data_IF_984896188099
#
_entry.id   IF_984896188099
#
_cell.length_a   1.000
_cell.length_b   1.000
_cell.length_c   1.000
_cell.angle_alpha   90.00
_cell.angle_beta   90.00
_cell.angle_gamma   90.00
#
_symmetry.space_group_name_H-M   'P 1'
#
loop_
_entity.id
_entity.type
_entity.pdbx_description
1 polymer ?
#
# COMPACT_ATOMS: atom_id res chain seq x y z
N UNK A 1 -18.05 4.73 -17.07
CA UNK A 1 -18.30 3.88 -16.38
C UNK A 1 -16.86 3.74 -15.20
N UNK A 2 -16.87 4.67 -14.50
CA UNK A 2 -15.82 5.27 -13.31
C UNK A 2 -16.12 3.97 -12.51
N UNK A 3 -15.15 2.89 -12.75
CA UNK A 3 -14.36 2.04 -11.38
C UNK A 3 -13.38 2.83 -10.62
N UNK A 4 -14.34 3.89 -9.69
CA UNK A 4 -13.05 4.09 -8.96
C UNK A 4 -12.53 3.15 -7.85
N UNK A 5 -11.39 2.46 -8.53
CA UNK A 5 -10.84 1.64 -7.38
C UNK A 5 -9.53 1.94 -6.96
N UNK A 6 -9.06 2.74 -5.95
CA UNK A 6 -8.32 3.07 -5.26
C UNK A 6 -7.07 1.92 -5.93
N UNK A 7 -6.13 2.56 -6.92
CA UNK A 7 -4.87 2.14 -7.35
C UNK A 7 -3.87 2.37 -6.11
N UNK A 8 -4.42 1.18 -5.48
CA UNK A 8 -3.19 0.91 -4.48
C UNK A 8 -1.76 0.32 -5.02
N UNK A 9 -1.05 1.61 -6.05
CA UNK A 9 0.47 0.91 -6.94
C UNK A 9 1.50 1.17 -5.49
N UNK A 10 2.28 0.03 -5.64
CA UNK A 10 3.17 0.16 -4.89
C UNK A 10 4.09 0.18 -5.81
N UNK A 11 5.29 0.87 -5.39
CA UNK A 11 6.81 0.65 -5.99
C UNK A 11 7.89 -0.16 -5.38
N UNK A 12 8.62 -1.71 -5.72
CA UNK A 12 9.43 -2.11 -4.84
C UNK A 12 10.85 -1.98 -5.70
N UNK A 13 11.74 -1.13 -4.72
CA UNK A 13 13.52 -1.50 -5.02
C UNK A 13 13.99 -2.33 -4.50
N UNK A 14 14.60 -3.33 -5.62
CA UNK A 14 15.04 -4.42 -4.93
C UNK A 14 17.28 -4.37 -5.15
N UNK A 15 17.34 -4.47 -4.18
CA UNK A 15 19.18 -4.15 -4.33
C UNK A 15 19.64 -5.68 -4.66
N UNK A 16 21.16 -5.29 -5.31
CA UNK A 16 21.70 -6.92 -5.45
C UNK A 16 22.37 -7.37 -4.50
N UNK A 17 22.79 -8.43 -4.26
CA UNK A 17 22.75 -8.78 -2.36
C UNK A 17 24.68 -8.33 -2.27
N UNK A 18 25.18 -7.98 -3.32
CA UNK A 18 26.13 -6.94 -3.32
C UNK A 18 26.20 -5.88 -2.49
N UNK A 19 25.31 -5.06 -3.26
CA UNK A 19 24.85 -3.62 -3.11
C UNK A 19 24.55 -3.84 -1.53
N UNK A 20 23.60 -4.68 -1.11
CA UNK A 20 23.11 -4.48 -0.04
C UNK A 20 23.47 -5.29 1.28
N UNK A 21 24.81 -5.73 0.81
CA UNK A 21 26.05 -6.37 2.00
C UNK A 21 26.75 -5.05 1.99
N UNK A 22 27.10 -4.35 1.06
CA UNK A 22 28.18 -3.08 1.26
C UNK A 22 27.12 -2.01 2.49
N UNK A 23 25.85 -1.72 2.13
CA UNK A 23 25.03 -1.03 2.93
C UNK A 23 24.69 -1.43 3.97
N UNK A 24 24.69 -2.57 4.12
CA UNK A 24 24.82 -3.65 5.59
C UNK A 24 26.39 -2.91 6.52
N UNK A 25 27.14 -2.95 5.96
CA UNK A 25 28.31 -2.71 6.80
C UNK A 25 29.14 -1.44 6.72
N UNK A 26 28.03 -0.23 6.50
CA UNK A 26 28.45 1.11 6.74
C UNK A 26 27.76 1.26 7.95
N UNK A 27 28.70 1.42 9.58
CA UNK A 27 27.53 1.91 10.44
C UNK A 27 27.17 3.32 10.28
N UNK A 28 26.17 3.84 11.02
CA UNK A 28 25.49 4.56 11.56
C UNK A 28 25.25 4.90 13.69
N UNK A 29 25.54 6.10 13.29
CA UNK A 29 24.62 6.02 14.93
C UNK A 29 23.36 6.10 14.90
N UNK A 30 23.12 5.14 16.18
CA UNK A 30 21.74 5.02 16.54
C UNK A 30 20.80 5.95 16.89
N UNK A 31 21.15 6.64 16.96
CA UNK A 31 20.40 8.14 16.93
C UNK A 31 19.91 8.76 15.93
N UNK A 32 20.22 8.21 15.03
CA UNK A 32 19.60 8.58 13.89
C UNK A 32 18.56 7.78 13.30
N UNK A 33 18.15 6.20 14.25
CA UNK A 33 16.90 5.67 13.45
C UNK A 33 15.46 6.05 14.81
N UNK A 34 14.63 6.02 13.51
CA UNK A 34 13.56 6.30 14.54
C UNK A 34 13.34 5.42 14.92
N UNK A 35 13.69 3.83 15.59
CA UNK A 35 13.20 3.25 16.52
C UNK A 35 14.46 2.88 17.25
N UNK A 36 15.34 4.02 17.86
CA UNK A 36 16.48 3.34 18.55
C UNK A 36 16.86 2.09 19.18
N UNK A 37 15.38 2.00 19.91
CA UNK A 37 15.76 0.79 20.76
C UNK A 37 16.07 -0.80 20.09
N UNK A 38 15.35 -0.74 18.90
CA UNK A 38 15.20 -2.11 18.27
C UNK A 38 16.31 -2.64 17.11
N UNK A 39 17.24 -1.38 17.18
CA UNK A 39 18.52 -1.68 16.16
C UNK A 39 19.76 -2.42 16.62
N UNK A 40 19.94 -3.76 16.76
CA UNK A 40 20.75 -3.72 17.23
C UNK A 40 22.17 -3.30 17.00
N UNK A 41 22.30 -3.34 15.24
CA UNK A 41 23.16 -2.34 14.23
C UNK A 41 22.23 -1.75 13.48
N UNK A 42 22.15 -0.15 13.36
CA UNK A 42 22.22 0.40 12.74
C UNK A 42 22.71 0.92 11.62
N UNK A 43 22.48 0.57 10.56
CA UNK A 43 23.45 0.87 8.94
C UNK A 43 23.03 1.86 8.14
N UNK A 44 24.04 2.11 7.10
CA UNK A 44 22.80 2.62 5.83
C UNK A 44 21.38 2.05 5.54
N UNK A 45 21.83 0.56 5.07
CA UNK A 45 20.71 0.19 4.90
C UNK A 45 19.90 0.20 5.25
N UNK A 46 19.48 0.57 7.14
CA UNK A 46 18.76 0.45 7.94
C UNK A 46 17.83 1.49 7.66
N UNK A 47 19.05 2.26 7.52
CA UNK A 47 18.52 3.73 7.93
C UNK A 47 17.64 3.96 6.12
N UNK A 48 18.24 3.81 5.04
CA UNK A 48 17.23 4.00 3.31
C UNK A 48 16.39 3.30 3.63
N UNK A 49 15.69 2.22 4.38
CA UNK A 49 14.63 1.15 4.49
C UNK A 49 13.63 2.10 5.35
N UNK A 50 14.27 1.99 6.03
CA UNK A 50 13.26 3.50 7.45
C UNK A 50 12.83 4.76 7.14
N UNK A 51 13.75 5.37 5.86
CA UNK A 51 13.31 6.45 4.53
C UNK A 51 12.35 6.38 4.30
N UNK A 52 12.56 5.18 3.31
CA UNK A 52 11.90 4.49 1.78
C UNK A 52 10.37 3.72 2.33
N UNK A 53 10.60 2.85 3.07
CA UNK A 53 9.49 2.09 3.07
C UNK A 53 8.35 2.54 3.55
N UNK A 54 6.90 2.54 3.02
CA UNK A 54 5.73 2.99 3.40
C UNK A 54 5.80 4.33 3.03
N UNK A 55 6.64 4.98 2.79
CA UNK A 55 6.63 6.37 1.92
C UNK A 55 5.97 6.51 0.99
N UNK A 56 5.18 8.09 0.59
CA UNK A 56 5.06 7.99 -0.52
C UNK A 56 5.98 8.72 -1.59
N UNK A 57 5.91 8.26 -2.88
CA UNK A 57 7.01 8.14 -4.07
C UNK A 57 6.99 10.04 -4.22
N UNK A 58 6.94 10.57 -3.91
CA UNK A 58 7.05 11.80 -3.42
C UNK A 58 8.40 12.30 -2.46
N UNK A 59 7.51 12.07 -1.29
CA UNK A 59 8.74 11.83 -0.42
C UNK A 59 10.39 11.12 -0.74
N UNK A 60 9.83 9.98 -1.37
CA UNK A 60 11.21 9.35 -1.61
C UNK A 60 12.34 10.21 -2.77
N UNK A 61 11.43 10.81 -3.22
CA UNK A 61 12.32 12.16 -4.54
C UNK A 61 13.23 12.63 -4.10
N UNK A 62 12.40 13.76 -3.30
CA UNK A 62 13.14 14.77 -1.71
C UNK A 62 14.09 14.03 -0.68
N UNK A 63 13.84 12.67 -0.26
CA UNK A 63 14.75 12.00 0.30
C UNK A 63 15.73 11.26 -0.17
N UNK A 64 15.70 10.89 -1.02
CA UNK A 64 16.70 10.78 -2.45
C UNK A 64 17.64 11.39 -2.80
N UNK A 65 17.18 13.12 -2.93
CA UNK A 65 17.91 14.07 -3.44
C UNK A 65 19.11 14.42 -1.83
N UNK A 66 18.35 14.37 -0.73
CA UNK A 66 19.07 13.95 0.57
C UNK A 66 20.14 13.20 0.54
N UNK A 67 19.45 11.94 0.11
CA UNK A 67 20.52 10.49 0.71
C UNK A 67 21.45 10.70 -0.09
N UNK A 68 21.39 11.01 -1.67
CA UNK A 68 22.78 11.06 -2.92
C UNK A 68 23.57 12.84 -1.93
N UNK A 69 22.95 13.50 -1.36
CA UNK A 69 23.42 14.65 -0.56
C UNK A 69 24.84 14.16 0.18
N UNK A 70 24.19 13.14 1.54
CA UNK A 70 24.63 12.16 2.11
C UNK A 70 25.95 11.27 2.03
N UNK A 71 25.39 10.23 0.83
CA UNK A 71 26.25 9.70 -0.25
C UNK A 71 27.60 10.56 -0.79
N UNK A 72 27.11 11.49 -1.30
CA UNK A 72 28.23 12.98 -1.70
C UNK A 72 29.51 12.54 -0.76
N UNK A 73 28.95 13.48 0.29
CA UNK A 73 30.04 13.40 1.90
C UNK A 73 30.50 12.27 1.86
N UNK A 74 30.10 11.18 2.00
CA UNK A 74 30.32 9.53 2.48
C UNK A 74 31.65 9.17 0.95
N UNK A 75 31.51 9.90 0.29
CA UNK A 75 32.52 9.36 -0.92
C UNK A 75 33.95 9.93 -0.48
N UNK A 76 34.36 10.22 0.13
CA UNK A 76 35.15 11.28 0.66
C UNK A 76 36.28 9.72 1.57
N UNK A 77 35.19 8.52 2.50
CA UNK A 77 35.95 7.88 3.06
C UNK A 77 35.68 6.00 2.65
N UNK A 78 34.68 5.89 1.56
CA UNK A 78 34.54 5.00 0.76
C UNK A 78 34.51 4.72 -0.90
N UNK A 79 35.05 5.34 -1.67
CA UNK A 79 35.40 5.28 -3.38
C UNK A 79 34.26 4.45 -3.35
N UNK A 80 33.76 3.22 -3.46
CA UNK A 80 33.17 2.22 -4.07
C UNK A 80 31.32 2.78 -4.01
N UNK A 81 30.78 3.95 -3.22
CA UNK A 81 30.03 4.99 -2.55
C UNK A 81 29.69 5.33 -4.21
N UNK A 82 30.70 6.18 -4.86
CA UNK A 82 30.00 6.63 -6.14
C UNK A 82 29.36 5.82 -6.82
N UNK A 83 29.46 4.42 -6.80
CA UNK A 83 28.58 3.70 -8.00
C UNK A 83 27.35 3.36 -7.27
N UNK A 84 27.05 3.37 -5.67
CA UNK A 84 25.59 3.30 -5.32
C UNK A 84 25.09 4.31 -5.77
N UNK A 85 25.94 5.52 -5.60
CA UNK A 85 25.13 6.84 -5.74
C UNK A 85 24.83 6.97 -6.85
N UNK A 86 25.35 7.18 -8.18
CA UNK A 86 25.03 7.24 -9.52
C UNK A 86 23.88 5.87 -9.69
N UNK A 87 24.16 4.79 -9.48
CA UNK A 87 22.78 3.87 -9.89
C UNK A 87 21.50 4.29 -9.07
N UNK A 88 21.66 4.80 -7.88
CA UNK A 88 20.48 5.55 -7.20
C UNK A 88 19.73 6.79 -7.59
N UNK A 89 21.15 7.92 -8.68
CA UNK A 89 20.25 8.92 -9.15
C UNK A 89 19.55 8.16 -10.49
N UNK A 90 20.29 7.15 -10.97
CA UNK A 90 19.94 6.59 -12.02
C UNK A 90 18.38 6.31 -12.22
N UNK A 91 18.12 5.63 -11.31
CA UNK A 91 16.67 4.67 -10.82
C UNK A 91 15.80 5.81 -10.32
N UNK A 92 16.23 6.47 -9.45
CA UNK A 92 15.41 8.27 -9.38
C UNK A 92 14.84 8.87 -10.67
N UNK A 93 15.80 8.77 -11.52
CA UNK A 93 15.45 9.84 -12.86
C UNK A 93 14.51 8.79 -13.75
N UNK A 94 14.84 8.03 -13.75
CA UNK A 94 14.09 6.51 -14.38
C UNK A 94 12.07 6.80 -13.70
N UNK A 95 12.15 6.36 -12.07
CA UNK A 95 10.98 6.75 -11.61
C UNK A 95 10.52 7.86 -11.59
N UNK A 96 11.40 8.83 -11.80
CA UNK A 96 10.54 10.45 -12.50
C UNK A 96 10.06 10.35 -13.86
N UNK A 97 10.93 9.90 -14.72
CA UNK A 97 10.31 9.99 -16.09
C UNK A 97 9.17 9.00 -16.31
N UNK A 98 9.18 7.76 -15.86
CA UNK A 98 8.36 6.87 -16.07
C UNK A 98 7.21 6.64 -15.20
N UNK A 99 7.12 6.64 -14.17
CA UNK A 99 6.29 6.71 -13.22
C UNK A 99 5.25 7.91 -13.16
N UNK A 100 3.62 8.06 -13.92
CA UNK A 100 3.39 9.39 -13.87
C UNK A 100 2.66 9.39 -11.95
N UNK A 101 2.88 10.35 -11.58
CA UNK A 101 2.56 11.19 -10.58
C UNK A 101 1.20 10.83 -9.87
N UNK A 102 1.33 10.09 -9.28
CA UNK A 102 0.01 9.95 -8.68
C UNK A 102 -0.49 7.95 -8.86
N UNK A 103 0.09 7.55 -9.49
CA UNK A 103 -0.16 6.00 -10.21
C UNK A 103 0.33 4.90 -9.01
N UNK A 104 1.27 5.47 -8.16
CA UNK A 104 1.89 4.75 -7.23
C UNK A 104 1.97 5.18 -5.74
N UNK A 105 1.09 5.18 -5.00
CA UNK A 105 1.31 6.01 -3.42
C UNK A 105 2.50 5.51 -2.27
N UNK A 106 2.57 4.34 -2.40
CA UNK A 106 3.91 3.87 -1.74
C UNK A 106 5.15 3.27 -2.26
N UNK A 107 6.30 3.31 -1.77
CA UNK A 107 7.80 2.48 -2.62
C UNK A 107 8.20 1.80 -0.67
N UNK A 108 8.59 0.48 -1.44
CA UNK A 108 9.05 -0.12 -0.67
C UNK A 108 10.99 -0.57 -1.23
N UNK A 109 11.54 -0.84 -0.21
CA UNK A 109 13.06 -1.26 -0.32
C UNK A 109 13.18 -3.03 0.20
N UNK A 110 13.43 -3.92 -0.73
CA UNK A 110 13.37 -5.06 -0.58
C UNK A 110 12.30 -5.62 -0.10
N UNK A 111 11.52 -5.51 0.08
CA UNK A 111 9.71 -5.76 0.29
C UNK A 111 9.28 -6.51 -0.83
N UNK A 112 9.47 -7.82 -0.57
CA UNK A 112 8.04 -8.75 -1.09
C UNK A 112 6.51 -8.01 -1.18
N UNK A 113 5.80 -7.28 -2.06
CA UNK A 113 4.81 -6.98 -2.09
C UNK A 113 3.33 -8.23 -1.79
N UNK A 114 2.76 -8.42 -0.92
CA UNK A 114 1.73 -9.25 -0.52
C UNK A 114 0.42 -8.94 -0.57
N UNK A 115 0.24 -7.73 -1.22
CA UNK A 115 -1.07 -7.00 -1.02
C UNK A 115 -1.53 -6.96 -2.55
N UNK A 116 -3.34 -7.29 -2.50
CA UNK A 116 -3.26 -7.46 -3.87
C UNK A 116 -3.10 -5.71 -4.92
N UNK A 117 -2.58 -5.40 -6.20
CA UNK A 117 -2.40 -4.16 -6.62
C UNK A 117 -1.49 -4.17 -7.72
N UNK A 118 -1.37 -3.56 -8.16
CA UNK A 118 -0.53 -2.73 -8.99
C UNK A 118 0.63 -2.37 -8.98
N UNK A 119 2.19 -3.50 -9.30
CA UNK A 119 3.74 -3.28 -9.18
C UNK A 119 4.55 -2.46 -9.80
N UNK A 120 5.23 -1.72 -9.71
CA UNK A 120 6.92 -1.96 -10.24
C UNK A 120 7.67 -2.45 -9.49
N UNK A 121 8.28 -3.44 -10.23
CA UNK A 121 9.39 -3.89 -9.39
C UNK A 121 11.15 -3.44 -10.56
N UNK A 122 11.50 -2.60 -9.99
CA UNK A 122 12.86 -2.02 -9.90
C UNK A 122 13.88 -2.46 -9.65
N UNK A 123 15.10 -3.08 -10.86
CA UNK A 123 16.25 -3.88 -10.35
C UNK A 123 17.49 -2.94 -10.45
N UNK A 124 18.39 -3.07 -10.02
CA UNK A 124 19.74 -2.34 -10.37
C UNK A 124 20.92 -3.36 -9.92
N UNK A 125 21.67 -3.30 -10.62
CA UNK A 125 22.32 -4.54 -11.10
C UNK A 125 24.32 -3.43 -11.12
N UNK A 126 24.46 -3.50 -10.00
CA UNK A 126 26.37 -2.98 -10.41
C UNK A 126 27.14 -4.25 -11.02
N UNK A 127 27.69 -4.44 -12.08
CA UNK A 127 28.34 -5.34 -12.05
C UNK A 127 30.26 -4.95 -12.36
N UNK A 128 30.21 -3.94 -12.66
CA UNK A 128 32.12 -3.04 -13.11
C UNK A 128 32.17 -1.80 -12.67
N UNK A 129 32.81 -0.90 -13.20
CA UNK A 129 33.32 0.51 -13.57
C UNK A 129 32.10 0.69 -14.24
N UNK A 130 32.19 0.27 -15.43
CA UNK A 130 31.53 0.64 -16.46
C UNK A 130 30.10 0.61 -16.62
N UNK A 131 29.17 0.07 -15.78
CA UNK A 131 28.24 -0.42 -16.32
C UNK A 131 27.31 -1.15 -15.19
N UNK A 132 26.24 0.13 -15.52
CA UNK A 132 25.36 0.28 -14.60
C UNK A 132 23.99 -0.53 -15.07
N UNK A 133 23.93 -1.48 -14.90
CA UNK A 133 21.80 -1.59 -15.49
C UNK A 133 20.91 -1.43 -14.90
N UNK A 134 20.17 -0.99 -15.08
CA UNK A 134 18.90 -0.94 -14.70
C UNK A 134 17.15 -1.63 -15.08
N UNK A 135 16.64 -2.20 -14.40
CA UNK A 135 15.42 -2.69 -15.17
C UNK A 135 14.36 -2.48 -14.26
N UNK A 136 13.24 -2.37 -15.09
CA UNK A 136 11.61 -2.36 -14.44
C UNK A 136 11.00 -3.37 -15.09
N UNK A 137 10.17 -4.19 -14.21
CA UNK A 137 9.05 -4.69 -14.21
C UNK A 137 7.81 -4.39 -13.49
N UNK A 138 6.25 -4.60 -14.58
CA UNK A 138 5.10 -4.14 -13.83
C UNK A 138 4.76 -5.33 -14.05
N UNK A 139 3.86 -5.47 -12.62
CA UNK A 139 2.81 -7.07 -12.74
C UNK A 139 1.61 -6.47 -11.66
N UNK A 140 0.77 -7.43 -11.50
CA UNK A 140 -0.18 -7.52 -10.74
C UNK A 140 -0.19 -8.72 -10.03
N UNK A 141 -0.52 -8.10 -8.22
CA UNK A 141 -0.99 -9.16 -7.76
C UNK A 141 -3.00 -9.29 -7.60
N UNK A 142 -2.92 -10.09 -7.77
CA UNK A 142 -4.63 -10.03 -8.06
C UNK A 142 -5.32 -10.22 -6.57
N UNK A 143 -6.40 -9.98 -6.11
CA UNK A 143 -7.33 -10.35 -4.67
C UNK A 143 -7.18 -11.84 -5.30
N UNK A 144 -7.51 -12.45 -3.62
CA UNK A 144 -7.99 -13.57 -3.36
C UNK A 144 -9.37 -13.73 -4.03
N UNK A 145 -9.37 -14.42 -4.77
CA UNK A 145 -11.50 -15.13 -4.97
C UNK A 145 -11.86 -16.26 -4.27
N UNK A 146 -11.08 -17.67 -4.23
CA UNK A 146 -11.24 -18.94 -4.25
C UNK A 146 -11.55 -19.27 -2.53
N UNK A 147 -12.22 -19.53 -2.18
CA UNK A 147 -13.03 -19.66 -0.83
C UNK A 147 -13.34 -18.33 -0.01
N UNK A 148 -13.49 -16.89 -0.42
CA UNK A 148 -13.47 -16.09 -0.29
C UNK A 148 -15.42 -15.73 -0.64
N UNK A 149 -15.41 -15.68 0.78
CA UNK A 149 -17.01 -14.94 1.15
C UNK A 149 -17.95 -13.81 2.03
N UNK A 150 -18.33 -13.43 1.71
CA UNK A 150 -18.83 -12.27 2.58
C UNK A 150 -20.83 -12.96 3.04
N UNK A 151 -21.12 -12.37 4.04
CA UNK A 151 -22.42 -12.65 4.35
C UNK A 151 -23.04 -12.08 5.67
N UNK A 152 -24.24 -11.78 6.18
CA UNK A 152 -24.00 -10.71 6.69
C UNK A 152 -24.38 -11.45 8.14
N UNK A 153 -23.73 -11.04 9.52
CA UNK A 153 -24.03 -12.03 11.07
C UNK A 153 -25.65 -11.40 11.36
N UNK A 154 -26.08 -10.29 11.48
CA UNK A 154 -27.39 -10.41 11.50
C UNK A 154 -27.88 -9.46 10.81
N UNK A 155 -29.65 -10.08 10.61
CA UNK A 155 -30.74 -9.38 9.42
C UNK A 155 -31.37 -8.45 10.19
N UNK A 156 -31.30 -7.49 9.59
CA UNK A 156 -32.31 -6.18 9.71
C UNK A 156 -33.78 -6.24 10.18
N UNK A 157 -34.15 -7.07 10.58
CA UNK A 157 -35.35 -7.88 10.78
C UNK A 157 -36.87 -6.63 11.25
N UNK A 158 -36.54 -5.74 11.88
CA UNK A 158 -37.11 -4.37 12.70
C UNK A 158 -36.64 -2.48 11.80
N UNK A 159 -37.35 -1.74 12.49
CA UNK A 159 -37.47 -0.90 11.60
C UNK A 159 -36.34 -0.28 12.77
N UNK A 160 -35.17 0.46 12.32
CA UNK A 160 -34.09 1.31 13.42
C UNK A 160 -34.23 2.42 13.52
N UNK A 161 -34.18 3.43 14.32
CA UNK A 161 -33.34 4.65 14.68
C UNK A 161 -31.62 4.85 14.01
N UNK A 162 -31.74 5.94 13.58
CA UNK A 162 -30.43 6.17 12.66
C UNK A 162 -29.52 6.14 13.85
N UNK A 163 -29.37 5.98 15.21
CA UNK A 163 -28.27 5.40 16.24
C UNK A 163 -28.31 3.89 16.40
N UNK A 164 -29.54 3.46 16.19
CA UNK A 164 -29.44 1.65 16.17
C UNK A 164 -29.05 1.53 15.06
N UNK A 165 -29.11 1.85 13.74
CA UNK A 165 -28.40 1.52 12.56
C UNK A 165 -26.81 1.93 12.65
N UNK A 166 -26.25 2.41 13.68
CA UNK A 166 -25.10 3.25 13.08
C UNK A 166 -24.52 2.09 13.95
N UNK A 167 -24.73 1.74 15.73
CA UNK A 167 -23.85 -0.03 15.76
C UNK A 167 -24.62 -0.94 15.02
N UNK A 168 -25.56 -1.41 14.12
CA UNK A 168 -25.72 -2.25 13.22
C UNK A 168 -24.87 -2.37 12.13
N UNK A 169 -23.79 -1.21 11.51
CA UNK A 169 -23.55 -1.04 10.24
C UNK A 169 -22.83 -2.52 9.85
N UNK A 170 -22.04 -2.94 11.21
CA UNK A 170 -20.22 -3.38 11.00
C UNK A 170 -20.74 -5.32 11.07
N UNK A 171 -22.25 -5.01 10.18
CA UNK A 171 -22.58 -6.35 10.46
C UNK A 171 -22.28 -7.45 9.60
N UNK A 172 -21.80 -7.06 8.44
CA UNK A 172 -21.38 -7.89 7.46
C UNK A 172 -19.56 -8.88 7.76
N UNK A 173 -19.41 -9.79 7.21
CA UNK A 173 -18.48 -10.79 7.77
C UNK A 173 -17.95 -11.25 6.60
N UNK A 174 -16.91 -11.56 7.16
CA UNK A 174 -15.47 -12.09 5.39
C UNK A 174 -15.15 -13.13 6.14
N UNK A 175 -15.37 -14.09 5.51
CA UNK A 175 -14.90 -15.27 5.37
C UNK A 175 -14.00 -16.01 4.45
N UNK A 176 -12.74 -16.45 4.47
CA UNK A 176 -11.70 -17.10 3.56
C UNK A 176 -11.62 -18.54 3.96
N UNK A 177 -11.65 -19.71 3.20
CA UNK A 177 -11.38 -20.82 3.72
C UNK A 177 -11.72 -21.03 4.94
N UNK A 178 -13.17 -20.71 5.22
CA UNK A 178 -13.87 -21.36 6.20
C UNK A 178 -13.75 -20.21 7.34
N UNK A 179 -12.54 -19.59 7.70
CA UNK A 179 -12.02 -18.83 8.77
C UNK A 179 -12.67 -17.57 8.57
N UNK A 180 -13.19 -16.95 9.74
CA UNK A 180 -14.10 -15.59 9.93
C UNK A 180 -12.33 -14.80 9.83
N UNK A 181 -12.45 -13.79 8.87
CA UNK A 181 -11.09 -12.75 8.52
C UNK A 181 -11.50 -11.46 9.05
N UNK A 182 -10.99 -11.00 10.35
CA UNK A 182 -11.32 -9.41 10.66
C UNK A 182 -10.58 -8.12 9.45
N UNK A 183 -11.56 -7.69 9.29
CA UNK A 183 -10.92 -6.63 7.92
C UNK A 183 -11.71 -5.31 8.24
N UNK A 184 -11.01 -4.22 7.68
CA UNK A 184 -11.41 -2.78 7.63
C UNK A 184 -12.14 -2.43 6.11
N UNK A 185 -11.43 -3.40 5.52
CA UNK A 185 -11.66 -2.97 3.93
C UNK A 185 -13.11 -2.94 3.50
N UNK A 186 -14.04 -3.64 4.13
CA UNK A 186 -15.79 -3.25 4.03
C UNK A 186 -16.40 -2.69 3.81
N UNK A 187 -16.76 -2.05 2.52
CA UNK A 187 -17.26 -0.65 2.35
C UNK A 187 -18.68 -0.87 2.36
N UNK A 188 -19.15 -0.08 2.70
CA UNK A 188 -20.48 0.34 3.04
C UNK A 188 -21.26 1.38 1.98
N UNK A 189 -22.43 0.93 1.37
CA UNK A 189 -23.22 1.96 0.49
C UNK A 189 -24.60 1.50 0.69
N UNK A 190 -25.51 2.75 0.71
CA UNK A 190 -26.87 2.68 0.98
C UNK A 190 -27.72 3.59 0.07
N UNK A 191 -28.73 2.56 -0.38
CA UNK A 191 -29.82 3.17 -1.60
C UNK A 191 -31.25 3.60 -1.31
N UNK A 192 -31.77 4.32 -0.88
CA UNK A 192 -32.96 4.82 -0.32
C UNK A 192 -34.00 4.03 -1.41
N UNK A 193 -35.15 3.16 -1.41
CA UNK A 193 -35.90 2.73 -1.87
C UNK A 193 -36.91 3.62 -2.78
N UNK A 194 -36.71 3.51 -3.98
CA UNK A 194 -37.40 4.48 -4.91
C UNK A 194 -36.75 4.74 -6.19
N UNK A 195 -37.62 5.47 -6.77
CA UNK A 195 -36.77 5.88 -8.23
C UNK A 195 -35.87 7.13 -8.75
N UNK A 196 -34.67 6.82 -9.28
CA UNK A 196 -34.04 8.33 -9.24
C UNK A 196 -33.22 8.13 -8.01
N UNK A 197 -33.15 7.50 -7.27
CA UNK A 197 -32.22 7.62 -5.87
C UNK A 197 -30.88 7.14 -6.00
N UNK A 198 -29.56 8.13 -5.86
CA UNK A 198 -28.57 7.55 -6.09
C UNK A 198 -27.70 6.62 -5.19
N UNK A 199 -26.82 5.49 -5.09
CA UNK A 199 -26.16 5.12 -3.56
C UNK A 199 -25.21 6.27 -2.73
N UNK A 200 -25.15 6.21 -1.84
CA UNK A 200 -24.33 6.87 -0.83
C UNK A 200 -23.62 6.08 0.02
N UNK A 201 -22.46 6.49 0.59
CA UNK A 201 -21.34 5.73 1.63
C UNK A 201 -22.07 6.15 3.09
N UNK A 202 -22.82 7.48 3.09
CA UNK A 202 -23.47 8.11 4.59
C UNK A 202 -24.46 7.02 5.15
N UNK A 203 -24.32 6.89 5.86
CA UNK A 203 -25.63 6.31 6.99
C UNK A 203 -26.74 7.02 6.72
N UNK A 204 -27.82 6.00 5.92
CA UNK A 204 -29.19 7.23 6.40
C UNK A 204 -29.66 7.23 7.40
N UNK A 205 -30.42 8.77 7.75
CA UNK A 205 -30.57 9.44 9.28
C UNK A 205 -31.64 9.64 8.60
N UNK A 206 -32.44 9.82 7.57
CA UNK A 206 -33.54 10.23 7.45
C UNK A 206 -34.86 8.55 7.38
N UNK A 207 -35.89 8.67 7.50
CA UNK A 207 -37.14 7.96 7.97
C UNK A 207 -37.27 7.16 6.08
N UNK A 208 -37.54 5.97 6.18
CA UNK A 208 -36.96 4.99 5.07
C UNK A 208 -36.73 3.67 5.19
N UNK A 209 -37.02 3.13 3.92
CA UNK A 209 -36.54 1.60 3.05
C UNK A 209 -35.09 2.27 2.47
N UNK A 210 -34.13 1.57 2.61
CA UNK A 210 -32.78 0.91 2.23
C UNK A 210 -32.49 -0.01 1.81
N UNK A 211 -32.07 -0.48 0.60
CA UNK A 211 -30.80 -1.10 0.09
C UNK A 211 -29.38 -0.85 0.52
N UNK A 212 -29.15 -1.56 1.79
CA UNK A 212 -27.79 -1.68 2.20
C UNK A 212 -26.78 -2.83 1.34
N UNK A 213 -25.72 -2.23 0.88
CA UNK A 213 -24.72 -3.09 0.35
C UNK A 213 -23.38 -3.06 1.01
N UNK A 214 -22.77 -4.29 1.09
CA UNK A 214 -21.83 -4.56 1.22
C UNK A 214 -20.63 -4.86 0.23
N UNK A 215 -19.59 -4.45 -0.29
CA UNK A 215 -18.43 -4.80 -0.66
C UNK A 215 -17.08 -4.60 -0.11
N UNK A 216 -16.42 -5.95 -0.30
CA UNK A 216 -15.01 -6.33 0.28
C UNK A 216 -13.87 -5.25 -0.92
N UNK A 217 -13.07 -5.27 -0.36
CA UNK A 217 -11.82 -4.49 -1.03
C UNK A 217 -10.18 -4.73 -0.42
N UNK A 218 -9.25 -4.21 -1.16
CA UNK A 218 -8.23 -4.72 -0.81
C UNK A 218 -7.31 -6.56 -1.43
N UNK A 219 -7.19 -7.04 -0.63
CA UNK A 219 -6.71 -9.04 -0.78
C UNK A 219 -7.71 -9.37 -1.27
N UNK A 220 -8.98 -8.97 -1.07
CA UNK A 220 -10.14 -10.22 -1.51
C UNK A 220 -11.18 -10.03 -2.29
N UNK A 221 -11.88 -10.42 -2.81
CA UNK A 221 -12.61 -10.16 -4.16
C UNK A 221 -13.86 -11.43 -3.65
N UNK A 222 -15.04 -11.21 -3.52
CA UNK A 222 -16.28 -11.51 -3.64
C UNK A 222 -16.97 -11.17 -4.28
N UNK A 223 -18.38 -11.91 -4.35
CA UNK A 223 -19.90 -10.96 -4.89
C UNK A 223 -20.25 -10.03 -3.94
N UNK A 224 -20.36 -8.66 -4.16
CA UNK A 224 -21.48 -7.75 -3.06
C UNK A 224 -22.45 -8.37 -2.48
N UNK A 225 -22.99 -8.26 -0.93
CA UNK A 225 -24.05 -8.87 -0.45
C UNK A 225 -24.80 -7.64 -0.19
N UNK A 226 -26.16 -7.64 0.05
CA UNK A 226 -27.25 -6.90 0.32
C UNK A 226 -28.39 -7.29 0.94
N UNK A 227 -29.10 -6.43 2.15
CA UNK A 227 -30.17 -6.65 2.56
C UNK A 227 -30.49 -4.88 2.52
N UNK A 228 -32.20 -5.38 2.89
CA UNK A 228 -33.35 -4.35 3.25
C UNK A 228 -33.10 -4.08 4.44
N UNK A 229 -33.05 -2.10 5.10
CA UNK A 229 -33.04 -1.96 6.33
C UNK A 229 -34.19 -0.76 6.42
N UNK A 230 -34.49 -0.69 7.57
CA UNK A 230 -36.11 0.50 7.44
C UNK A 230 -35.69 1.57 8.83
N UNK A 231 -35.23 2.89 8.38
CA UNK A 231 -34.83 3.86 9.34
C UNK A 231 -36.43 4.53 9.89
N UNK A 232 -36.55 4.57 10.91
CA UNK A 232 -37.70 4.97 11.63
C UNK A 232 -37.48 6.65 11.76
#
# INVERSE_FOLDING_TARGET
VGVGGEANGYVTLVLSDKIRTLLKMIPLPKKMSKTPDQAEEFNVYSYLKQLIDGNDVSVLLRVADEAVSVMDVLHFYVPTIDQVSNGLRLALNLIRKYLPEGAFSRIYLDEQPVDAGNYVAGALALESSDMNTAGFAMFKIKPKTNGVRMYWAQQAEKPMTAEELQSFNEAAVLEVDGQVVPTDKIRYSYKKSGWGCDATSKLPTEPGTYVQTAEIGGNYNCSKISRNITVK
#
